data_IF_276522183831
#
_entry.id   IF_276522183831
#
_cell.length_a   1.000
_cell.length_b   1.000
_cell.length_c   1.000
_cell.angle_alpha   90.00
_cell.angle_beta   90.00
_cell.angle_gamma   90.00
#
_symmetry.space_group_name_H-M   'P 1'
#
loop_
_entity.id
_entity.type
_entity.pdbx_description
1 polymer ?
#
# COMPACT_ATOMS: atom_id res chain seq x y z
N UNK A 1 12.51 -36.41 -2.88
CA UNK A 1 13.91 -36.00 -3.98
C UNK A 1 13.27 -34.89 -4.96
N UNK A 2 12.04 -35.22 -5.29
CA UNK A 2 11.92 -34.41 -7.18
C UNK A 2 11.19 -32.86 -6.17
N UNK A 3 10.55 -33.25 -5.38
CA UNK A 3 9.79 -32.14 -5.00
C UNK A 3 11.26 -30.95 -4.36
N UNK A 4 11.96 -31.67 -3.52
CA UNK A 4 12.75 -30.64 -3.14
C UNK A 4 13.61 -29.67 -3.82
N UNK A 5 14.10 -30.37 -5.13
CA UNK A 5 14.55 -29.49 -6.27
C UNK A 5 13.83 -28.28 -6.91
N UNK A 6 12.56 -28.79 -6.93
CA UNK A 6 11.77 -27.92 -7.76
C UNK A 6 11.09 -26.58 -6.90
N UNK A 7 11.35 -26.91 -5.54
CA UNK A 7 11.03 -26.36 -4.27
C UNK A 7 12.68 -25.16 -4.18
N UNK A 8 13.62 -25.52 -4.29
CA UNK A 8 14.63 -25.00 -4.15
C UNK A 8 14.54 -23.66 -5.13
N UNK A 9 14.10 -24.27 -6.46
CA UNK A 9 14.08 -23.07 -7.48
C UNK A 9 13.18 -22.33 -7.09
N UNK A 10 12.01 -22.46 -6.60
CA UNK A 10 10.79 -21.65 -6.05
C UNK A 10 11.59 -20.81 -4.91
N UNK A 11 12.15 -21.10 -4.42
CA UNK A 11 12.40 -20.32 -3.44
C UNK A 11 13.74 -19.08 -3.34
N UNK A 12 14.33 -19.61 -4.40
CA UNK A 12 15.49 -18.66 -5.35
C UNK A 12 14.90 -17.94 -6.06
N UNK A 13 13.64 -17.96 -7.02
CA UNK A 13 12.70 -17.39 -7.61
C UNK A 13 12.24 -15.77 -6.65
N UNK A 14 11.72 -16.60 -5.61
CA UNK A 14 11.26 -15.46 -4.23
C UNK A 14 12.19 -14.58 -3.85
N UNK A 15 13.25 -14.91 -3.61
CA UNK A 15 14.15 -14.27 -3.10
C UNK A 15 15.30 -13.40 -4.05
N UNK A 16 15.00 -13.42 -5.39
CA UNK A 16 14.79 -12.90 -6.57
C UNK A 16 14.11 -11.87 -6.50
N UNK A 17 12.67 -12.09 -6.50
CA UNK A 17 11.62 -11.32 -7.27
C UNK A 17 11.85 -10.32 -5.80
N UNK A 18 12.48 -10.92 -4.46
CA UNK A 18 12.11 -9.87 -3.34
C UNK A 18 13.21 -8.95 -3.79
N UNK A 19 14.31 -9.66 -4.00
CA UNK A 19 15.89 -8.55 -3.77
C UNK A 19 15.04 -7.54 -5.43
N UNK A 20 14.64 -7.99 -6.47
CA UNK A 20 14.55 -7.17 -7.60
C UNK A 20 13.21 -5.76 -7.06
N UNK A 21 11.99 -6.42 -6.04
CA UNK A 21 11.43 -5.42 -5.50
C UNK A 21 12.02 -4.42 -4.79
N UNK A 22 12.70 -4.98 -4.02
CA UNK A 22 12.93 -4.14 -3.04
C UNK A 22 14.51 -3.23 -3.68
N UNK A 23 15.00 -3.41 -4.43
CA UNK A 23 16.29 -1.94 -5.20
C UNK A 23 14.80 -1.75 -7.08
N UNK A 24 13.87 -1.91 -7.04
CA UNK A 24 13.08 -1.37 -8.03
C UNK A 24 12.06 -0.43 -7.20
N UNK A 25 11.68 -0.50 -5.83
CA UNK A 25 10.92 0.03 -5.30
C UNK A 25 11.14 1.66 -5.74
N UNK A 26 12.50 2.01 -6.01
CA UNK A 26 12.56 3.65 -6.70
C UNK A 26 12.40 3.89 -8.58
N UNK A 27 12.17 2.56 -8.85
CA UNK A 27 12.18 2.45 -10.73
C UNK A 27 10.81 1.84 -11.12
N UNK A 28 10.28 0.97 -10.94
CA UNK A 28 9.41 0.26 -11.75
C UNK A 28 7.92 -0.04 -10.64
N UNK A 29 7.36 1.29 -11.18
CA UNK A 29 6.18 1.71 -10.98
C UNK A 29 5.74 2.14 -12.04
N UNK A 30 5.42 1.94 -13.32
CA UNK A 30 4.69 2.79 -14.29
C UNK A 30 3.73 3.44 -14.27
N UNK A 31 4.03 5.15 -14.36
CA UNK A 31 3.10 6.02 -14.12
C UNK A 31 1.93 5.53 -15.06
N UNK A 32 1.18 5.53 -13.95
CA UNK A 32 -0.58 5.29 -14.10
C UNK A 32 -0.97 5.81 -12.41
N UNK A 33 -0.50 6.85 -12.07
CA UNK A 33 -1.36 7.63 -10.91
C UNK A 33 -2.55 8.14 -11.29
N UNK A 34 -3.20 8.22 -10.52
CA UNK A 34 -4.53 8.73 -10.61
C UNK A 34 -4.32 10.41 -11.53
N UNK A 35 -3.46 11.20 -11.38
CA UNK A 35 -2.65 12.58 -11.80
C UNK A 35 -2.20 12.47 -12.92
N UNK A 36 -3.40 12.13 -14.09
CA UNK A 36 -2.59 11.92 -15.33
C UNK A 36 -2.08 13.65 -15.90
N UNK A 37 -1.28 14.40 -15.11
CA UNK A 37 -1.00 15.94 -16.20
C UNK A 37 -1.84 17.04 -15.86
N UNK A 38 -0.96 18.10 -15.95
CA UNK A 38 -1.91 19.66 -15.61
C UNK A 38 -2.59 19.57 -17.45
N UNK A 39 -3.85 19.46 -17.57
CA UNK A 39 -4.49 19.74 -18.36
C UNK A 39 -5.26 21.22 -18.46
N UNK A 40 -5.12 22.12 -18.55
CA UNK A 40 -6.06 23.43 -18.80
C UNK A 40 -7.52 22.67 -19.54
N UNK A 41 -8.26 22.81 -19.13
CA UNK A 41 -9.46 22.16 -19.00
C UNK A 41 -10.22 23.35 -18.69
N UNK A 42 -10.95 23.79 -19.84
CA UNK A 42 -11.89 25.04 -20.06
C UNK A 42 -13.33 24.25 -20.02
N UNK A 43 -13.99 24.17 -18.82
CA UNK A 43 -14.55 23.63 -18.46
C UNK A 43 -16.17 24.47 -18.87
N UNK A 44 -16.60 23.81 -19.76
CA UNK A 44 -18.41 24.22 -20.24
C UNK A 44 -19.57 23.93 -19.34
N UNK A 45 -20.42 24.69 -18.87
CA UNK A 45 -21.55 25.02 -18.57
C UNK A 45 -22.18 24.32 -17.42
N UNK A 46 -21.57 22.70 -17.63
CA UNK A 46 -22.58 21.49 -16.54
C UNK A 46 -21.79 20.96 -15.45
N UNK A 47 -21.58 21.49 -14.90
CA UNK A 47 -20.40 20.52 -13.71
C UNK A 47 -21.36 20.82 -12.41
N UNK A 48 -21.33 19.84 -11.97
CA UNK A 48 -21.65 19.64 -10.51
C UNK A 48 -20.90 19.83 -9.52
N UNK A 49 -20.00 20.33 -9.01
CA UNK A 49 -19.10 20.62 -7.54
C UNK A 49 -19.47 19.83 -5.83
N UNK A 50 -18.62 19.79 -5.79
CA UNK A 50 -18.91 19.62 -4.13
C UNK A 50 -17.30 19.95 -3.27
N UNK A 51 -17.82 20.71 -2.80
CA UNK A 51 -16.71 21.74 -1.82
C UNK A 51 -16.48 21.73 -0.57
N UNK A 52 -15.13 21.03 0.03
CA UNK A 52 -14.55 21.01 1.31
C UNK A 52 -13.70 22.04 1.57
N UNK A 53 -13.85 22.87 2.78
CA UNK A 53 -13.10 23.67 2.78
C UNK A 53 -11.70 23.50 4.21
N UNK A 54 -10.98 23.50 3.94
CA UNK A 54 -10.23 23.75 5.30
C UNK A 54 -8.71 24.18 5.35
N UNK A 55 -8.96 25.04 6.21
CA UNK A 55 -7.58 26.41 6.64
C UNK A 55 -7.94 26.96 5.22
N UNK A 56 -7.00 27.43 4.61
CA UNK A 56 -6.92 28.50 2.96
C UNK A 56 -7.00 27.73 1.79
N UNK A 57 -7.48 26.66 2.13
CA UNK A 57 -7.43 25.56 0.59
C UNK A 57 -9.01 25.01 0.54
N UNK A 58 -9.57 25.08 -0.22
CA UNK A 58 -10.59 25.02 -1.13
C UNK A 58 -9.98 23.36 -1.91
N UNK A 59 -11.08 22.26 -1.64
CA UNK A 59 -10.99 21.16 -2.13
C UNK A 59 -12.77 21.48 -2.94
N UNK A 60 -12.24 20.88 -4.33
CA UNK A 60 -13.72 20.67 -5.14
C UNK A 60 -13.37 19.31 -5.87
N UNK A 61 -14.30 18.49 -5.88
CA UNK A 61 -14.65 17.74 -6.44
C UNK A 61 -15.63 18.20 -8.00
N UNK A 62 -15.28 17.75 -9.08
CA UNK A 62 -16.07 18.56 -10.33
C UNK A 62 -16.84 17.35 -11.13
N UNK A 63 -18.18 16.92 -11.37
CA UNK A 63 -18.52 16.37 -12.13
C UNK A 63 -18.88 16.97 -13.50
N UNK A 64 -18.69 15.99 -14.78
CA UNK A 64 -18.98 16.87 -16.30
C UNK A 64 -19.57 16.01 -16.43
N UNK A 65 -21.15 16.40 -16.48
CA UNK A 65 -22.72 15.93 -17.33
C UNK A 65 -22.39 15.10 -18.35
N UNK A 66 -21.51 16.05 -19.18
CA UNK A 66 -21.74 15.59 -21.09
C UNK A 66 -20.46 14.36 -21.04
N UNK A 67 -19.54 14.86 -20.34
CA UNK A 67 -18.67 13.72 -20.61
C UNK A 67 -18.98 12.27 -19.67
N UNK A 68 -19.22 12.74 -18.61
CA UNK A 68 -19.19 11.91 -17.45
C UNK A 68 -18.26 11.35 -16.32
N UNK A 69 -16.95 12.45 -16.83
CA UNK A 69 -15.85 12.57 -16.28
C UNK A 69 -16.11 13.23 -14.51
N UNK A 70 -14.98 13.13 -14.16
CA UNK A 70 -14.77 13.72 -12.70
C UNK A 70 -13.64 14.39 -12.53
N UNK A 71 -13.44 15.42 -11.94
CA UNK A 71 -12.51 16.23 -11.64
C UNK A 71 -12.25 16.43 -10.16
N UNK A 72 -10.28 16.49 -9.84
CA UNK A 72 -10.20 16.77 -8.59
C UNK A 72 -9.35 18.15 -8.53
N UNK A 73 -9.81 19.10 -7.95
CA UNK A 73 -8.51 20.16 -7.74
C UNK A 73 -8.78 21.11 -6.33
N UNK A 74 -7.61 21.50 -5.98
CA UNK A 74 -7.51 22.56 -4.86
C UNK A 74 -7.13 23.62 -5.29
N UNK A 75 -7.58 24.36 -4.65
CA UNK A 75 -7.43 26.08 -4.54
C UNK A 75 -6.90 26.56 -3.36
N UNK A 76 -6.16 27.65 -3.47
CA UNK A 76 -5.75 28.69 -2.64
C UNK A 76 -5.72 30.04 -2.56
N UNK A 77 -6.41 30.36 -1.68
CA UNK A 77 -6.43 31.93 -1.93
C UNK A 77 -7.57 32.40 -2.95
N UNK A 78 -8.43 31.12 -3.56
CA UNK A 78 -9.25 31.27 -5.09
C UNK A 78 -8.55 31.26 -6.47
N UNK A 79 -7.07 31.25 -6.07
CA UNK A 79 -6.16 30.43 -6.91
C UNK A 79 -6.32 28.86 -7.17
N UNK A 80 -6.33 28.28 -7.66
CA UNK A 80 -5.83 26.81 -8.08
C UNK A 80 -4.91 26.44 -8.54
N UNK A 81 -4.55 26.03 -7.52
CA UNK A 81 -2.88 25.32 -7.30
C UNK A 81 -2.83 23.62 -8.16
N UNK A 82 -4.34 22.81 -7.76
CA UNK A 82 -4.05 22.06 -8.37
C UNK A 82 -5.17 21.47 -9.36
N UNK A 83 -4.95 20.19 -10.13
CA UNK A 83 -6.16 20.08 -10.90
C UNK A 83 -5.83 18.60 -11.67
N UNK A 84 -7.14 17.50 -11.68
CA UNK A 84 -6.94 16.44 -11.81
C UNK A 84 -8.11 16.08 -12.59
N UNK A 85 -7.92 15.32 -14.18
CA UNK A 85 -9.12 14.11 -13.90
C UNK A 85 -9.57 13.12 -13.38
N UNK A 86 -10.19 12.80 -13.03
CA UNK A 86 -10.64 11.65 -11.89
C UNK A 86 -11.79 10.54 -13.19
N UNK A 87 -11.47 9.25 -13.30
CA UNK A 87 -11.65 8.59 -14.59
C UNK A 87 -13.19 8.26 -13.90
N UNK A 88 -14.34 8.15 -14.83
CA UNK A 88 -16.02 7.94 -15.25
C UNK A 88 -16.20 6.43 -13.87
N UNK A 89 -15.71 6.16 -13.19
CA UNK A 89 -16.25 5.05 -12.01
C UNK A 89 -14.92 5.08 -10.46
N UNK A 90 -13.86 5.90 -10.67
CA UNK A 90 -12.96 6.35 -9.58
C UNK A 90 -13.60 7.02 -8.50
N UNK A 91 -13.74 6.47 -7.34
CA UNK A 91 -13.68 7.03 -5.85
C UNK A 91 -12.72 8.17 -5.14
N UNK A 92 -13.05 8.96 -4.75
CA UNK A 92 -12.00 9.81 -4.04
C UNK A 92 -12.69 10.09 -2.68
N UNK A 93 -11.28 9.47 -1.50
CA UNK A 93 -11.85 9.68 -0.11
C UNK A 93 -10.57 10.88 -0.02
N UNK A 94 -11.68 11.83 1.62
CA UNK A 94 -10.30 12.95 1.50
C UNK A 94 -10.94 12.76 3.66
N UNK A 95 -10.01 12.88 4.38
CA UNK A 95 -10.33 12.50 5.31
C UNK A 95 -10.82 13.00 6.49
N UNK A 96 -12.17 12.24 6.28
CA UNK A 96 -13.27 12.47 7.32
C UNK A 96 -14.21 11.21 7.10
N UNK A 97 -14.60 10.86 5.91
CA UNK A 97 -15.08 9.94 5.55
C UNK A 97 -14.15 8.26 6.26
N UNK A 98 -12.88 8.03 6.31
CA UNK A 98 -12.27 7.13 5.91
C UNK A 98 -11.45 6.87 7.25
N UNK A 99 -11.73 6.34 8.67
CA UNK A 99 -10.47 6.05 9.70
C UNK A 99 -9.47 5.92 9.67
N UNK A 100 -8.48 5.44 8.35
CA UNK A 100 -7.50 4.65 7.96
C UNK A 100 -6.82 5.74 7.48
N UNK A 101 -7.51 6.97 7.00
CA UNK A 101 -6.75 8.50 6.49
C UNK A 101 -6.74 9.65 7.47
N UNK A 102 -5.75 10.08 7.14
CA UNK A 102 -5.81 11.31 8.22
C UNK A 102 -6.84 12.52 8.49
N UNK A 103 -7.19 13.18 9.15
CA UNK A 103 -7.67 14.45 9.33
C UNK A 103 -6.81 15.22 7.97
N UNK A 104 -7.92 16.10 6.86
CA UNK A 104 -7.14 17.31 6.74
C UNK A 104 -6.25 17.75 7.09
N UNK A 105 -5.69 18.30 7.03
CA UNK A 105 -4.87 19.60 7.75
C UNK A 105 -3.76 19.24 9.17
N UNK A 106 -3.93 17.49 9.14
CA UNK A 106 -3.05 16.64 10.20
C UNK A 106 -1.16 17.16 9.37
N UNK A 107 -0.42 17.63 10.41
CA UNK A 107 0.86 17.17 10.29
C UNK A 107 1.67 15.83 9.98
N UNK A 108 1.73 15.09 9.11
CA UNK A 108 1.80 13.63 9.06
C UNK A 108 3.12 13.36 8.64
N UNK A 109 3.83 14.68 8.21
CA UNK A 109 5.49 14.48 7.99
C UNK A 109 6.09 15.29 9.08
N UNK A 110 5.64 15.62 10.22
CA UNK A 110 6.26 16.33 11.14
C UNK A 110 7.11 17.37 11.01
N UNK A 111 6.86 17.64 9.83
CA UNK A 111 8.31 19.35 9.37
C UNK A 111 6.90 20.81 9.78
N UNK A 112 5.60 20.59 10.55
CA UNK A 112 5.41 21.39 11.04
C UNK A 112 4.25 22.04 9.77
N UNK A 113 4.51 21.88 8.69
CA UNK A 113 3.25 22.37 7.83
C UNK A 113 2.29 21.08 7.66
N UNK A 114 0.77 21.50 7.28
CA UNK A 114 -0.46 20.69 7.46
C UNK A 114 -0.07 19.82 6.00
N UNK A 115 -0.80 19.00 5.97
CA UNK A 115 -0.65 17.47 5.17
C UNK A 115 -2.19 17.45 4.54
N UNK A 116 -2.02 17.57 3.61
CA UNK A 116 -3.40 16.14 2.66
C UNK A 116 -3.61 14.78 2.20
N UNK A 117 -3.92 13.79 2.56
CA UNK A 117 -4.10 12.58 1.89
C UNK A 117 -5.39 12.55 0.99
N UNK A 118 -5.14 12.44 -0.18
CA UNK A 118 -6.40 11.86 -1.19
C UNK A 118 -6.04 10.30 -1.45
N UNK A 119 -7.22 9.56 -1.28
CA UNK A 119 -7.17 7.84 -1.64
C UNK A 119 -7.72 8.25 -2.81
N UNK A 120 -7.44 7.55 -3.58
CA UNK A 120 -8.20 6.94 -5.27
C UNK A 120 -9.01 5.60 -4.80
N UNK A 121 -9.84 5.26 -5.44
CA UNK A 121 -9.92 3.90 -5.29
C UNK A 121 -11.17 3.53 -6.87
N UNK A 122 -11.09 2.36 -7.44
CA UNK A 122 -11.69 2.24 -8.40
C UNK A 122 -13.26 1.29 -7.80
N UNK A 123 -13.10 0.67 -6.58
CA UNK A 123 -14.71 0.30 -6.27
C UNK A 123 -14.81 -1.60 -6.82
N UNK A 124 -13.95 -2.07 -7.17
CA UNK A 124 -13.92 -3.41 -8.09
C UNK A 124 -13.67 -4.53 -7.16
N UNK A 125 -13.89 -5.46 -7.51
CA UNK A 125 -13.44 -6.61 -5.93
C UNK A 125 -11.61 -7.16 -6.41
N UNK A 126 -11.35 -6.04 -6.84
CA UNK A 126 -9.57 -6.19 -7.04
C UNK A 126 -9.38 -4.38 -6.89
N UNK A 127 -10.22 -3.75 -6.31
CA UNK A 127 -10.18 -2.51 -6.14
C UNK A 127 -8.54 -1.89 -6.33
N UNK A 128 -8.14 -1.70 -6.88
CA UNK A 128 -6.70 -0.67 -7.05
C UNK A 128 -7.14 0.84 -6.23
N UNK A 129 -6.36 0.75 -4.89
CA UNK A 129 -6.11 1.97 -4.46
C UNK A 129 -4.42 2.41 -4.65
N UNK A 130 -5.18 4.07 -4.81
CA UNK A 130 -3.48 5.05 -4.73
C UNK A 130 -4.04 6.06 -4.08
N UNK A 131 -2.80 6.38 -3.67
CA UNK A 131 -2.71 7.82 -2.70
C UNK A 131 -1.60 8.57 -2.51
N UNK A 132 -2.64 10.01 -2.88
CA UNK A 132 -1.50 11.06 -3.06
C UNK A 132 -1.73 12.05 -2.11
N UNK A 133 -0.14 12.02 -1.72
CA UNK A 133 0.23 13.40 -0.28
C UNK A 133 0.60 14.38 -0.58
N UNK A 134 -0.04 15.85 -0.06
CA UNK A 134 -0.13 16.89 -0.65
C UNK A 134 0.54 17.55 0.82
N UNK A 135 1.69 18.54 0.84
CA UNK A 135 2.16 20.10 1.57
C UNK A 135 1.16 21.13 1.37
N UNK A 136 0.40 21.49 2.18
CA UNK A 136 0.00 22.39 2.66
C UNK A 136 0.12 23.77 3.02
N UNK A 137 1.68 23.84 2.34
CA UNK A 137 2.47 24.92 3.10
C UNK A 137 2.10 26.25 2.18
N UNK A 138 3.17 27.30 2.56
CA UNK A 138 3.12 28.55 1.89
C UNK A 138 3.70 28.12 0.52
N UNK A 139 3.53 26.55 0.12
CA UNK A 139 4.16 26.39 -1.42
C UNK A 139 3.25 25.11 -1.89
N UNK A 140 2.00 25.46 -2.19
CA UNK A 140 1.81 24.08 -2.52
C UNK A 140 2.90 22.94 -2.95
N UNK A 141 2.72 21.54 -2.54
CA UNK A 141 3.54 20.31 -3.31
C UNK A 141 3.27 19.68 -3.06
N UNK A 142 3.54 18.27 -4.10
CA UNK A 142 2.74 16.98 -3.99
C UNK A 142 4.64 15.95 -3.28
N UNK A 143 4.05 15.86 -2.27
CA UNK A 143 5.43 14.78 -1.50
C UNK A 143 5.12 13.41 -2.08
N UNK A 144 3.99 12.82 -2.54
CA UNK A 144 4.34 11.31 -2.54
C UNK A 144 2.41 10.85 -3.54
N UNK A 145 3.00 10.18 -4.53
CA UNK A 145 2.15 9.01 -4.88
C UNK A 145 2.91 7.60 -4.31
N UNK A 146 1.49 7.27 -3.78
CA UNK A 146 1.58 5.28 -2.97
C UNK A 146 0.87 4.55 -3.80
N UNK A 147 0.89 3.48 -3.96
CA UNK A 147 0.13 2.41 -4.84
C UNK A 147 -0.42 1.11 -4.01
N UNK A 148 -1.52 1.20 -3.66
CA UNK A 148 -2.10 0.42 -2.70
C UNK A 148 -2.33 -0.85 -3.24
N UNK A 149 -2.51 -0.79 -4.44
CA UNK A 149 -3.17 -1.88 -5.23
C UNK A 149 -3.53 -2.28 -4.87
N UNK A 150 -4.04 -3.90 -4.73
CA UNK A 150 -5.46 -4.47 -4.04
C UNK A 150 -5.42 -4.36 -2.92
N UNK A 151 -4.77 -3.38 -1.91
CA UNK A 151 -4.86 -3.49 -0.47
C UNK A 151 -5.00 -1.88 0.02
N UNK A 152 -5.99 -1.03 1.00
CA UNK A 152 -5.55 -0.10 1.21
C UNK A 152 -4.81 0.24 2.20
N UNK A 153 -4.52 1.41 2.45
CA UNK A 153 -3.25 1.99 3.26
C UNK A 153 -3.54 2.35 4.42
N UNK A 154 -3.75 2.34 5.87
CA UNK A 154 -3.96 2.76 7.37
C UNK A 154 -2.56 3.54 7.47
N UNK A 155 -2.94 4.86 7.85
CA UNK A 155 -2.18 6.01 8.23
C UNK A 155 -2.32 6.20 9.61
N UNK A 156 -1.05 6.18 10.25
CA UNK A 156 -0.65 6.39 12.05
C UNK A 156 0.41 6.21 12.31
N UNK A 157 1.00 7.08 13.32
CA UNK A 157 2.00 7.97 13.86
C UNK A 157 1.56 6.34 15.09
N UNK A 158 2.69 4.88 14.86
CA UNK A 158 2.77 4.01 15.54
C UNK A 158 3.75 3.90 16.33
N UNK A 159 4.66 4.35 16.50
CA UNK A 159 6.04 4.96 17.42
C UNK A 159 5.92 5.96 18.26
N UNK A 160 5.01 6.73 18.73
CA UNK A 160 4.87 7.74 18.80
C UNK A 160 5.78 9.04 18.58
N UNK A 161 6.42 9.09 17.09
CA UNK A 161 7.23 10.25 16.93
C UNK A 161 6.65 11.50 16.99
N UNK A 162 5.40 11.51 16.26
CA UNK A 162 4.41 12.54 16.05
C UNK A 162 4.58 12.61 14.34
N UNK A 163 5.40 11.90 13.27
CA UNK A 163 5.25 11.40 12.13
C UNK A 163 4.71 10.19 11.84
N UNK A 164 3.38 10.36 10.83
CA UNK A 164 2.65 8.91 10.61
C UNK A 164 2.99 7.79 9.88
N UNK A 165 3.44 7.04 9.85
CA UNK A 165 3.51 5.69 9.39
C UNK A 165 2.31 5.29 8.36
N UNK A 166 2.74 4.33 7.10
CA UNK A 166 1.80 3.98 6.26
C UNK A 166 1.75 2.44 6.25
N UNK A 167 1.24 2.01 7.07
CA UNK A 167 0.67 0.12 7.00
C UNK A 167 -0.16 -0.32 6.04
N UNK A 168 0.44 -0.97 4.90
CA UNK A 168 -0.40 -1.25 4.03
C UNK A 168 -0.06 -3.16 4.04
N UNK A 169 -0.27 -3.63 2.54
CA UNK A 169 0.05 -4.86 2.00
C UNK A 169 1.02 -5.02 0.88
N UNK A 170 1.61 -5.35 0.72
CA UNK A 170 2.98 -6.44 -0.57
C UNK A 170 1.67 -7.46 -1.27
N UNK A 171 1.17 -6.44 -2.15
CA UNK A 171 0.28 -7.19 -3.25
C UNK A 171 1.29 -7.99 -4.46
N UNK A 172 2.59 -7.96 -4.60
CA UNK A 172 3.29 -8.29 -5.70
C UNK A 172 3.06 -9.95 -5.70
N UNK A 173 2.78 -10.79 -4.82
CA UNK A 173 2.50 -11.70 -5.23
C UNK A 173 1.22 -12.16 -5.15
N UNK A 174 0.24 -11.59 -5.39
CA UNK A 174 -1.02 -11.67 -6.27
C UNK A 174 -1.08 -12.76 -7.42
N UNK A 175 -1.73 -13.79 -7.03
CA UNK A 175 -2.16 -14.55 -8.17
C UNK A 175 -1.07 -15.71 -8.08
N UNK A 176 0.75 -15.97 -7.10
CA UNK A 176 1.16 -16.32 -7.16
C UNK A 176 1.55 -17.80 -6.38
N UNK A 177 0.96 -18.89 -7.74
CA UNK A 177 0.75 -20.29 -7.20
C UNK A 177 -0.68 -20.76 -6.59
N UNK A 178 -1.46 -19.88 -6.56
CA UNK A 178 -2.80 -19.54 -6.31
C UNK A 178 -3.39 -18.59 -6.68
N UNK A 179 -5.23 -18.61 -6.63
CA UNK A 179 -6.21 -17.54 -6.76
C UNK A 179 -5.72 -16.55 -5.83
N UNK A 180 -6.73 -15.64 -6.40
CA UNK A 180 -6.36 -14.04 -5.72
C UNK A 180 -6.81 -14.52 -4.04
N UNK A 181 -7.76 -15.35 -3.78
CA UNK A 181 -8.59 -14.93 -2.24
C UNK A 181 -7.44 -15.90 -1.52
N UNK A 182 -6.25 -16.45 -2.44
CA UNK A 182 -5.80 -17.21 -1.14
C UNK A 182 -4.02 -16.83 -1.31
N UNK A 183 -3.80 -15.36 -2.06
CA UNK A 183 -2.98 -14.99 -2.34
C UNK A 183 -2.01 -14.55 -1.10
N UNK A 184 -0.73 -14.77 -0.91
CA UNK A 184 -0.74 -14.20 0.57
C UNK A 184 -0.21 -12.51 -0.21
N UNK A 185 0.17 -11.69 1.04
CA UNK A 185 -0.04 -10.13 1.39
C UNK A 185 0.49 -10.17 2.63
N UNK A 186 1.89 -10.10 2.32
CA UNK A 186 2.77 -10.05 4.07
C UNK A 186 2.31 -8.54 4.26
N UNK A 187 2.51 -8.17 5.48
CA UNK A 187 2.37 -6.76 5.96
C UNK A 187 3.62 -6.19 5.50
N UNK A 188 3.59 -4.82 5.11
CA UNK A 188 4.29 -3.45 5.12
C UNK A 188 4.35 -2.41 6.19
N UNK A 189 5.37 -1.40 6.44
CA UNK A 189 5.44 -0.39 7.04
C UNK A 189 6.17 0.50 6.22
N UNK A 190 5.68 1.57 6.06
CA UNK A 190 6.49 2.67 5.45
C UNK A 190 6.53 4.03 6.47
N UNK A 191 7.51 4.07 6.40
CA UNK A 191 8.19 6.10 6.83
C UNK A 191 7.94 7.25 6.37
N UNK A 192 7.80 8.16 6.75
CA UNK A 192 8.16 8.89 5.95
C UNK A 192 9.94 9.65 6.34
N UNK A 193 11.06 9.70 5.48
CA UNK A 193 12.35 9.38 6.17
C UNK A 193 12.74 10.74 5.10
N UNK A 194 13.92 11.25 5.13
CA UNK A 194 14.30 12.35 3.84
C UNK A 194 13.92 12.27 3.12
N UNK A 195 12.31 13.25 3.08
CA UNK A 195 11.54 14.12 2.04
C UNK A 195 10.78 12.24 1.67
N UNK A 196 10.97 11.38 1.84
CA UNK A 196 10.18 10.28 0.64
C UNK A 196 9.87 9.23 1.94
N UNK A 197 8.69 8.47 1.78
CA UNK A 197 8.27 7.41 2.10
C UNK A 197 9.61 6.05 1.70
N UNK A 198 9.28 5.01 2.68
CA UNK A 198 10.48 4.12 2.53
C UNK A 198 10.15 3.18 3.67
N UNK A 199 10.43 1.98 3.40
CA UNK A 199 10.11 0.41 4.44
C UNK A 199 10.75 0.84 5.86
N UNK A 200 9.93 0.88 6.87
CA UNK A 200 10.13 0.89 8.04
C UNK A 200 10.52 -0.74 8.68
N UNK A 201 11.31 -1.26 8.02
CA UNK A 201 12.25 -2.57 8.37
C UNK A 201 12.67 -2.82 9.92
N UNK A 202 12.42 -1.75 10.70
CA UNK A 202 12.97 -1.61 12.07
C UNK A 202 11.66 -1.63 12.85
N UNK A 203 10.09 -1.37 12.42
CA UNK A 203 8.94 -0.92 13.03
C UNK A 203 8.29 -2.73 12.56
N UNK A 204 8.75 -3.37 11.15
CA UNK A 204 8.50 -4.20 11.09
C UNK A 204 9.02 -5.78 11.38
N UNK A 205 9.76 -5.62 12.18
CA UNK A 205 10.64 -6.61 12.91
C UNK A 205 10.09 -6.88 14.29
N UNK A 206 9.84 -8.67 14.14
CA UNK A 206 9.71 -9.34 14.97
C UNK A 206 10.44 -10.10 15.08
N UNK A 207 10.92 -10.66 16.62
CA UNK A 207 11.91 -10.97 17.52
C UNK A 207 11.40 -12.59 17.51
N UNK A 208 12.23 -13.51 17.45
CA UNK A 208 11.90 -14.67 17.35
C UNK A 208 11.05 -15.71 18.29
N UNK A 209 11.34 -14.63 19.73
CA UNK A 209 10.37 -15.45 21.00
C UNK A 209 8.36 -14.98 20.82
N UNK A 210 9.06 -13.44 19.87
CA UNK A 210 7.25 -13.08 20.01
C UNK A 210 6.55 -13.90 19.05
N UNK A 211 6.98 -14.99 18.42
CA UNK A 211 6.58 -15.28 17.03
C UNK A 211 6.65 -16.81 17.29
N UNK A 212 7.17 -17.28 18.57
CA UNK A 212 6.98 -19.07 18.63
C UNK A 212 5.46 -18.92 18.47
N UNK A 213 4.56 -18.38 19.35
CA UNK A 213 3.07 -19.54 19.26
C UNK A 213 2.34 -19.21 17.63
N UNK A 214 2.28 -17.95 17.22
CA UNK A 214 1.72 -17.52 16.36
C UNK A 214 2.55 -18.17 15.51
N UNK A 215 3.72 -18.69 15.17
CA UNK A 215 3.62 -18.88 14.18
C UNK A 215 4.30 -20.49 13.91
N UNK A 216 4.17 -21.22 15.01
CA UNK A 216 3.67 -22.75 15.37
C UNK A 216 2.31 -22.80 15.27
N UNK A 217 1.27 -21.96 15.88
CA UNK A 217 0.25 -22.38 15.16
C UNK A 217 -0.11 -22.13 14.01
N UNK A 218 -0.09 -21.10 13.24
CA UNK A 218 0.42 -20.86 11.44
C UNK A 218 1.01 -22.70 11.16
N UNK A 219 2.03 -22.65 11.26
CA UNK A 219 2.67 -24.04 10.96
C UNK A 219 1.86 -25.36 11.44
N UNK A 220 0.80 -25.71 12.15
CA UNK A 220 -0.03 -26.80 12.68
C UNK A 220 -0.52 -26.34 11.79
N UNK A 221 -1.45 -25.33 11.13
CA UNK A 221 -2.33 -25.83 10.27
C UNK A 221 -2.08 -26.18 8.80
N UNK A 222 -0.64 -25.22 8.59
CA UNK A 222 -0.19 -25.39 7.49
C UNK A 222 0.53 -26.88 6.91
N UNK A 223 0.85 -27.81 8.26
CA UNK A 223 1.06 -29.09 7.84
C UNK A 223 0.28 -29.74 7.52
N UNK A 224 -1.04 -29.63 8.16
CA UNK A 224 -2.30 -30.18 8.52
C UNK A 224 -3.35 -30.42 7.54
N UNK A 225 -3.02 -29.17 6.37
CA UNK A 225 -3.66 -29.17 4.78
C UNK A 225 -3.34 -30.26 4.23
N UNK A 226 -4.29 -31.11 3.69
CA UNK A 226 -4.23 -32.02 2.41
C UNK A 226 -3.82 -31.67 1.23
N UNK A 227 -3.85 -30.24 1.01
CA UNK A 227 -2.89 -30.09 -0.35
C UNK A 227 -0.86 -30.06 -0.12
N UNK A 228 -1.19 -30.20 1.27
CA UNK A 228 0.34 -30.56 1.67
C UNK A 228 1.01 -32.08 0.84
N UNK A 229 0.76 -32.77 1.20
CA UNK A 229 0.91 -33.70 0.07
C UNK A 229 1.22 -34.45 -1.16
N UNK A 230 0.22 -32.85 -1.90
CA UNK A 230 0.04 -33.19 -3.61
C UNK A 230 0.65 -31.84 -4.40
N UNK A 231 0.90 -30.94 -3.47
CA UNK A 231 1.24 -29.56 -3.72
C UNK A 231 1.66 -28.37 -2.68
N UNK A 232 2.43 -27.61 -2.62
CA UNK A 232 2.69 -26.71 -1.89
C UNK A 232 1.35 -25.94 -1.78
N UNK A 233 1.22 -25.68 -0.59
CA UNK A 233 -0.32 -24.87 -0.19
C UNK A 233 -0.31 -23.36 -0.20
N UNK A 234 -0.84 -22.50 -0.38
CA UNK A 234 -0.55 -21.18 -0.48
C UNK A 234 -0.39 -20.66 1.06
N UNK A 235 -0.93 -21.45 1.93
CA UNK A 235 -0.66 -20.82 2.93
C UNK A 235 0.71 -21.32 3.90
N UNK A 236 2.04 -22.08 2.91
CA UNK A 236 3.29 -21.81 3.38
C UNK A 236 3.72 -21.16 2.88
N UNK A 237 3.53 -20.00 1.50
CA UNK A 237 4.07 -19.03 1.17
C UNK A 237 3.59 -17.65 1.79
N UNK A 238 2.54 -17.60 2.68
CA UNK A 238 2.19 -16.72 3.22
C UNK A 238 2.86 -16.55 4.59
N UNK A 239 3.45 -17.74 4.76
CA UNK A 239 3.76 -17.88 6.42
C UNK A 239 5.49 -17.55 6.32
N UNK A 240 5.96 -17.99 4.96
CA UNK A 240 7.22 -17.88 4.46
C UNK A 240 7.62 -16.67 4.50
N UNK A 241 7.07 -15.44 3.66
CA UNK A 241 6.34 -14.37 4.13
C UNK A 241 6.81 -13.64 4.77
N UNK A 242 5.48 -13.86 5.96
CA UNK A 242 5.93 -12.94 7.13
C UNK A 242 7.09 -13.19 7.89
N UNK A 243 7.41 -14.55 7.75
CA UNK A 243 8.64 -14.59 8.57
C UNK A 243 9.72 -13.82 7.64
N UNK A 244 9.95 -13.90 6.57
CA UNK A 244 11.01 -12.97 5.88
C UNK A 244 10.90 -11.18 6.01
N UNK A 245 9.67 -10.63 5.87
CA UNK A 245 9.19 -9.30 6.37
C UNK A 245 9.33 -8.99 7.26
N UNK A 246 9.74 -10.27 8.37
CA UNK A 246 9.49 -9.35 9.69
C UNK A 246 11.30 -9.89 10.50
N UNK A 247 11.87 -9.91 9.10
CA UNK A 247 13.20 -10.28 9.47
C UNK A 247 13.72 -11.70 10.21
N UNK A 248 12.98 -12.52 9.68
CA UNK A 248 13.16 -14.28 9.92
C UNK A 248 13.26 -14.94 9.07
N UNK A 249 14.23 -14.85 7.91
CA UNK A 249 14.31 -15.26 6.75
C UNK A 249 15.19 -16.91 7.12
N UNK A 250 15.70 -16.74 8.06
CA UNK A 250 16.71 -17.87 8.47
C UNK A 250 15.86 -19.10 8.92
N UNK A 251 14.52 -18.65 9.70
CA UNK A 251 13.28 -19.94 10.34
C UNK A 251 12.92 -19.81 8.85
N UNK A 252 12.19 -18.53 7.95
CA UNK A 252 11.42 -19.33 6.87
C UNK A 252 12.16 -20.35 5.87
N UNK A 253 13.70 -20.34 5.71
CA UNK A 253 15.00 -21.12 4.88
C UNK A 253 14.66 -22.21 5.77
N UNK A 254 15.02 -22.74 6.81
CA UNK A 254 14.46 -23.91 8.11
C UNK A 254 13.23 -24.53 7.54
N UNK A 255 12.33 -23.89 7.55
CA UNK A 255 10.86 -24.58 7.51
C UNK A 255 11.10 -25.21 6.37
N UNK A 256 11.01 -24.53 5.27
CA UNK A 256 10.83 -24.52 3.31
C UNK A 256 11.87 -25.90 3.73
N UNK A 257 12.55 -26.20 3.58
CA UNK A 257 13.86 -27.24 3.55
C UNK A 257 13.76 -28.62 4.93
N UNK A 258 13.25 -28.38 5.78
CA UNK A 258 12.90 -29.31 6.57
C UNK A 258 11.25 -28.80 7.42
N UNK A 259 10.43 -29.19 6.59
CA UNK A 259 9.26 -29.12 7.04
C UNK A 259 8.59 -29.83 8.11
N UNK A 260 7.89 -29.57 8.94
CA UNK A 260 7.15 -30.04 10.15
C UNK A 260 8.20 -30.57 11.54
N UNK A 261 9.34 -29.40 11.43
CA UNK A 261 9.77 -29.08 13.05
C UNK A 261 9.63 -28.05 13.41
N UNK A 262 8.63 -28.41 14.53
CA UNK A 262 8.45 -26.81 15.30
C UNK A 262 9.48 -26.10 15.54
N UNK A 263 9.35 -25.11 15.63
CA UNK A 263 10.62 -23.39 15.67
C UNK A 263 10.54 -23.77 17.16
N UNK A 264 11.91 -23.68 17.37
CA UNK A 264 12.52 -23.72 18.81
C UNK A 264 13.28 -22.82 19.23
#
# INVERSE_FOLDING_TARGET
>A
MKLHIFNIIKFITIVTVLFFSLTNQGTLGWALGVFKGHHEISHKQNLVFTDYKINDYLYRLLHDEESGYEYFEILQNEGKVFTSEIGMFYGINIGSNNENIPPPGEDITGDGIPDLVVEGYSGGAHCCYDYTIFSLGEQFKIIAHLQGNDSSFEFKDIDGDGVYEIIGRDCTFAYWETYFAASPAPEIILHYKDSKYKLACELMRKSHPELIDEFNEKLEKVISEPAWTTEVPPSLWEYMLDLIYTGNSKIAYNFFIAPGKAIK
#
